data_IF_943977101385
#
_entry.id   IF_943977101385
#
_cell.length_a   1.000
_cell.length_b   1.000
_cell.length_c   1.000
_cell.angle_alpha   90.00
_cell.angle_beta   90.00
_cell.angle_gamma   90.00
#
_symmetry.space_group_name_H-M   'P 1'
#
loop_
_entity.id
_entity.type
_entity.pdbx_description
1 polymer ?
#
# COMPACT_ATOMS: atom_id res chain seq x y z
N UNK A 1 -20.39 -4.52 -9.11
CA UNK A 1 -19.75 -5.56 -8.74
C UNK A 1 -18.00 -4.86 -7.81
N UNK A 2 -18.28 -5.63 -6.34
CA UNK A 2 -16.90 -5.01 -6.18
C UNK A 2 -15.80 -6.35 -6.39
N UNK A 3 -15.02 -5.93 -6.83
CA UNK A 3 -13.40 -6.66 -7.43
C UNK A 3 -12.71 -6.52 -6.49
N UNK A 4 -12.91 -6.71 -4.66
CA UNK A 4 -12.03 -6.57 -3.85
C UNK A 4 -12.56 -7.48 -2.68
N UNK A 5 -11.96 -8.24 -2.38
CA UNK A 5 -11.82 -9.04 -0.95
C UNK A 5 -10.26 -9.83 -0.88
N UNK A 6 -9.32 -9.10 -0.74
CA UNK A 6 -7.28 -9.61 -0.22
C UNK A 6 -7.55 -9.85 1.22
N UNK A 7 -6.28 -9.18 1.04
CA UNK A 7 -5.79 -8.70 2.55
C UNK A 7 -6.08 -7.89 2.66
N UNK A 8 -6.49 -7.84 4.31
CA UNK A 8 -6.21 -6.51 5.35
C UNK A 8 -5.06 -5.79 5.63
N UNK A 9 -5.07 -4.55 5.58
CA UNK A 9 -4.03 -3.96 5.67
C UNK A 9 -4.38 -2.15 6.90
N UNK A 10 -3.50 -1.59 7.37
CA UNK A 10 -3.69 -0.33 7.46
C UNK A 10 -2.10 0.41 6.92
N UNK A 11 -2.26 1.43 6.75
CA UNK A 11 -1.36 2.39 5.75
C UNK A 11 -0.40 2.91 6.50
N UNK A 12 -0.66 2.43 8.12
CA UNK A 12 0.68 2.91 9.04
C UNK A 12 1.51 1.43 8.91
N UNK A 13 1.38 0.23 8.61
CA UNK A 13 1.98 -0.96 8.44
C UNK A 13 2.55 -0.76 7.10
N UNK A 14 1.98 -0.70 5.98
CA UNK A 14 2.62 -0.17 4.91
C UNK A 14 3.51 0.49 4.82
N UNK A 15 3.46 1.85 5.39
CA UNK A 15 4.32 2.71 5.85
C UNK A 15 5.56 2.14 6.39
N UNK A 16 5.46 1.29 7.54
CA UNK A 16 6.94 1.11 8.22
C UNK A 16 7.83 -0.10 7.10
N UNK A 17 6.95 -1.05 6.81
CA UNK A 17 7.63 -1.74 5.68
C UNK A 17 8.14 -1.29 4.77
N UNK A 18 7.76 -0.28 3.83
CA UNK A 18 8.13 0.41 2.87
C UNK A 18 9.35 1.35 4.08
N UNK A 19 9.64 2.04 4.69
CA UNK A 19 10.52 2.79 5.73
C UNK A 19 11.78 1.73 5.38
N UNK A 20 11.15 0.56 6.25
CA UNK A 20 12.66 -0.70 6.65
C UNK A 20 13.25 -0.89 5.11
N UNK A 21 12.07 -1.35 3.66
CA UNK A 21 13.00 -1.88 2.49
C UNK A 21 13.51 -0.35 2.00
N UNK A 22 13.44 0.92 1.98
CA UNK A 22 14.30 2.10 1.27
C UNK A 22 15.36 2.24 2.08
N UNK A 23 15.36 2.20 3.83
CA UNK A 23 16.69 2.25 4.13
C UNK A 23 17.22 1.34 3.99
N UNK A 24 16.75 0.21 3.60
CA UNK A 24 17.47 -0.96 3.52
C UNK A 24 18.24 -1.05 1.96
N UNK A 25 17.77 -0.06 0.93
CA UNK A 25 18.44 0.20 -0.23
C UNK A 25 19.18 1.66 -0.30
N UNK A 26 19.38 3.00 0.84
CA UNK A 26 19.92 3.77 1.33
C UNK A 26 19.52 4.94 0.36
N UNK A 27 17.85 4.80 0.55
CA UNK A 27 17.17 5.82 -0.36
C UNK A 27 16.82 6.89 0.57
N UNK A 28 16.85 6.79 2.30
CA UNK A 28 15.98 6.98 3.23
C UNK A 28 17.31 7.12 4.20
N UNK A 29 17.22 8.38 4.97
CA UNK A 29 18.45 8.27 6.20
C UNK A 29 17.94 8.18 7.44
N UNK A 30 16.37 7.47 7.44
CA UNK A 30 15.75 6.85 8.99
C UNK A 30 14.67 5.63 8.37
N UNK A 31 14.54 4.38 9.17
CA UNK A 31 13.68 4.10 8.71
C UNK A 31 12.34 3.84 9.27
N UNK A 32 12.52 5.01 9.91
CA UNK A 32 10.91 5.46 11.15
C UNK A 32 9.77 6.22 10.25
N UNK A 33 8.64 5.77 9.43
CA UNK A 33 7.79 6.62 9.17
C UNK A 33 7.79 7.82 10.21
N UNK A 34 7.38 9.01 9.34
CA UNK A 34 6.63 9.88 10.41
C UNK A 34 5.21 9.91 10.45
N UNK A 35 4.75 10.24 11.45
CA UNK A 35 3.35 10.28 11.47
C UNK A 35 2.78 11.79 11.27
N UNK A 36 1.53 11.74 10.49
CA UNK A 36 1.10 13.31 10.10
C UNK A 36 -0.56 12.93 11.29
N UNK A 37 -0.75 14.43 11.64
CA UNK A 37 -2.18 14.50 12.30
C UNK A 37 -2.89 15.31 10.97
N UNK A 38 -4.21 14.94 11.44
CA UNK A 38 -5.66 15.77 10.63
C UNK A 38 -5.04 17.26 10.63
N UNK A 39 -4.78 17.99 11.80
CA UNK A 39 -4.10 19.27 11.48
C UNK A 39 -3.24 19.98 10.69
N UNK A 40 -2.32 18.71 10.49
CA UNK A 40 -1.29 19.01 9.07
C UNK A 40 -1.72 18.96 7.98
N UNK A 41 -2.69 17.62 7.84
CA UNK A 41 -3.34 17.17 6.78
C UNK A 41 -4.76 17.02 6.34
N UNK A 42 -5.53 18.28 6.77
CA UNK A 42 -6.75 18.52 6.94
C UNK A 42 -7.58 17.64 5.65
N UNK A 43 -6.78 16.96 4.41
CA UNK A 43 -7.61 16.02 3.22
C UNK A 43 -7.91 14.78 4.22
N UNK A 44 -7.19 14.29 5.30
CA UNK A 44 -7.42 13.41 6.13
C UNK A 44 -8.90 13.31 6.59
N UNK A 45 -9.46 14.37 6.77
CA UNK A 45 -10.90 14.14 7.59
C UNK A 45 -11.98 13.64 6.49
N UNK A 46 -11.93 13.39 5.67
CA UNK A 46 -12.42 13.08 4.38
C UNK A 46 -11.92 11.64 4.02
N UNK A 47 -10.90 11.75 4.17
CA UNK A 47 -10.73 10.00 3.85
C UNK A 47 -11.49 8.53 4.97
N UNK A 48 -11.96 8.09 3.99
CA UNK A 48 -12.84 6.65 4.63
C UNK A 48 -11.69 5.96 5.57
N UNK A 49 -12.14 5.81 6.61
CA UNK A 49 -11.20 4.98 7.87
C UNK A 49 -11.64 3.35 8.03
N UNK A 50 -12.23 2.98 6.85
CA UNK A 50 -12.90 1.66 6.33
C UNK A 50 -13.60 1.56 5.20
N UNK A 51 -11.90 0.86 4.63
CA UNK A 51 -11.93 0.91 3.08
C UNK A 51 -12.17 -0.94 3.09
N UNK A 52 -12.95 -1.73 3.51
CA UNK A 52 -12.84 -3.49 3.67
C UNK A 52 -14.08 -4.06 2.62
N UNK A 53 -14.03 -4.39 1.63
CA UNK A 53 -15.50 -4.39 0.81
C UNK A 53 -14.73 -6.33 0.57
N UNK A 54 -16.14 -6.68 0.33
CA UNK A 54 -16.27 -8.10 0.16
C UNK A 54 -17.13 -8.51 -1.18
N UNK A 55 -16.59 -9.40 -1.98
CA UNK A 55 -17.22 -9.87 -3.31
C UNK A 55 -17.98 -11.02 -3.47
N UNK A 56 -19.30 -10.59 -2.97
CA UNK A 56 -20.51 -12.27 -2.42
C UNK A 56 -20.60 -12.34 -3.76
N UNK A 57 -20.55 -11.54 -4.62
CA UNK A 57 -21.48 -11.95 -6.21
C UNK A 57 -20.47 -12.04 -7.11
N UNK A 58 -19.07 -11.18 -7.22
CA UNK A 58 -18.15 -12.00 -8.28
C UNK A 58 -18.16 -13.29 -8.51
N UNK A 59 -17.31 -14.04 -7.38
CA UNK A 59 -17.33 -15.70 -7.84
C UNK A 59 -18.71 -16.13 -7.89
N UNK A 60 -19.67 -15.80 -7.75
CA UNK A 60 -20.95 -16.80 -8.21
C UNK A 60 -21.57 -16.60 -9.65
N UNK A 61 -21.27 -15.04 -10.14
CA UNK A 61 -21.91 -14.50 -11.60
C UNK A 61 -20.94 -14.68 -12.66
N UNK A 62 -19.18 -14.70 -11.97
CA UNK A 62 -18.18 -14.60 -13.24
C UNK A 62 -17.45 -15.60 -12.81
N UNK A 63 -17.41 -16.99 -11.78
CA UNK A 63 -16.22 -17.24 -11.68
C UNK A 63 -14.94 -16.95 -10.77
N UNK A 64 -15.15 -15.45 -10.32
CA UNK A 64 -13.74 -14.51 -10.41
C UNK A 64 -13.17 -14.87 -8.59
N UNK A 65 -11.98 -15.03 -8.65
CA UNK A 65 -11.52 -15.31 -8.01
C UNK A 65 -10.06 -14.16 -8.00
N UNK A 66 -9.17 -13.78 -6.26
CA UNK A 66 -8.27 -13.31 -6.42
C UNK A 66 -6.93 -14.34 -6.46
N UNK A 67 -6.55 -13.98 -7.34
CA UNK A 67 -4.76 -13.94 -8.22
C UNK A 67 -4.09 -12.89 -8.00
N UNK A 68 -2.75 -13.49 -8.11
CA UNK A 68 -1.85 -12.63 -7.72
C UNK A 68 -0.97 -12.81 -6.63
N UNK A 69 0.32 -12.24 -6.20
CA UNK A 69 1.31 -12.17 -5.19
C UNK A 69 0.35 -11.49 -3.59
N UNK A 70 0.58 -11.42 -2.65
CA UNK A 70 -0.09 -10.24 -1.39
C UNK A 70 0.97 -9.47 -1.67
N UNK A 71 0.03 -8.01 -1.11
CA UNK A 71 0.77 -6.92 -1.23
C UNK A 71 2.34 -6.96 -0.32
N UNK A 72 2.29 -7.54 0.26
CA UNK A 72 3.89 -7.80 0.92
C UNK A 72 5.07 -8.76 0.25
N UNK A 73 4.29 -9.46 -0.60
CA UNK A 73 5.51 -10.05 -1.60
C UNK A 73 6.28 -9.27 -2.31
N UNK A 74 4.86 -7.99 -3.06
CA UNK A 74 4.74 -7.04 -4.33
C UNK A 74 6.08 -5.81 -3.74
N UNK A 75 5.82 -5.22 -2.29
CA UNK A 75 6.53 -4.32 -1.79
C UNK A 75 8.01 -4.18 -2.30
N UNK A 76 9.17 -5.09 -1.95
CA UNK A 76 10.23 -5.12 -2.89
C UNK A 76 10.50 -4.64 -3.99
N UNK A 77 10.43 -5.15 -4.94
CA UNK A 77 9.87 -4.87 -6.40
C UNK A 77 9.52 -3.37 -6.66
N UNK A 78 8.03 -3.18 -5.86
CA UNK A 78 7.84 -1.52 -5.87
C UNK A 78 8.65 -0.61 -5.61
N UNK A 79 9.43 -0.72 -4.47
CA UNK A 79 10.21 0.04 -4.13
C UNK A 79 11.69 0.27 -5.02
N UNK A 80 12.28 -1.13 -5.56
CA UNK A 80 13.47 -1.16 -6.46
C UNK A 80 12.69 0.11 -7.49
N UNK A 81 11.69 -0.57 -8.18
CA UNK A 81 11.30 0.41 -9.65
C UNK A 81 11.16 1.28 -9.14
N UNK A 82 10.53 1.87 -7.85
CA UNK A 82 10.54 3.89 -7.56
C UNK A 82 11.73 4.09 -7.25
N UNK A 83 12.59 3.37 -7.12
CA UNK A 83 14.00 4.34 -6.76
C UNK A 83 14.41 4.37 -7.71
N UNK A 84 14.65 3.28 -8.92
CA UNK A 84 14.88 3.37 -10.85
C UNK A 84 14.11 4.60 -11.04
N UNK A 85 12.87 4.93 -11.30
CA UNK A 85 12.16 6.08 -11.58
C UNK A 85 12.31 7.29 -11.12
N UNK A 86 13.10 7.19 -9.61
CA UNK A 86 13.37 8.83 -9.51
C UNK A 86 14.97 8.90 -9.72
N UNK A 87 15.98 7.83 -10.16
CA UNK A 87 17.27 8.21 -10.10
C UNK A 87 17.40 8.99 -11.85
N UNK A 88 16.13 8.33 -12.48
CA UNK A 88 15.64 8.69 -13.96
C UNK A 88 15.55 9.98 -13.97
N UNK A 89 14.75 10.87 -13.87
CA UNK A 89 14.41 12.54 -13.54
C UNK A 89 15.03 13.08 -12.40
N UNK A 90 15.89 12.75 -11.68
CA UNK A 90 16.80 13.40 -10.92
C UNK A 90 18.36 13.77 -12.10
#
# INVERSE_FOLDING_TARGET
FYWASGEEFVWGDVAKELAKLLYAAGAIETPTPKAVTVQEEPGLLVAASNSRSVSNRGPKAFGWKIQGPSLWETLPDEVERTIAEFKTKA
#
